data_IF_244572639908
#
_entry.id   IF_244572639908
#
_cell.length_a   1.000
_cell.length_b   1.000
_cell.length_c   1.000
_cell.angle_alpha   90.00
_cell.angle_beta   90.00
_cell.angle_gamma   90.00
#
_symmetry.space_group_name_H-M   'P 1'
#
loop_
_entity.id
_entity.type
_entity.pdbx_description
1 polymer ?
#
# COMPACT_ATOMS: atom_id res chain seq x y z
N UNK A 1 2.15 10.47 40.08
CA UNK A 1 1.22 9.30 39.40
C UNK A 1 -0.06 8.90 38.38
N UNK A 2 -0.59 10.15 38.50
CA UNK A 2 -2.24 9.89 37.53
C UNK A 2 -1.23 10.72 35.99
N UNK A 3 -0.46 11.72 36.19
CA UNK A 3 0.24 12.19 35.06
C UNK A 3 0.96 11.11 34.15
N UNK A 4 1.82 9.92 34.85
CA UNK A 4 2.41 8.44 34.53
C UNK A 4 1.21 8.13 33.63
N UNK A 5 0.64 7.59 34.31
CA UNK A 5 -0.69 6.62 34.60
C UNK A 5 -1.24 7.32 32.44
N UNK A 6 -1.40 8.06 32.19
CA UNK A 6 -2.11 8.51 31.67
C UNK A 6 -0.67 8.47 30.30
N UNK A 7 0.42 8.95 30.63
CA UNK A 7 1.69 8.91 29.33
C UNK A 7 1.73 7.45 28.64
N UNK A 8 1.90 6.58 30.14
CA UNK A 8 1.81 5.50 30.18
C UNK A 8 0.61 4.37 28.77
N UNK A 9 -0.52 4.78 29.37
CA UNK A 9 -1.57 4.29 28.13
C UNK A 9 -1.36 5.05 26.92
N UNK A 10 -1.00 6.06 26.68
CA UNK A 10 -0.69 7.12 25.25
C UNK A 10 -0.08 6.13 24.96
N UNK A 11 1.48 5.84 25.04
CA UNK A 11 2.46 4.85 25.10
C UNK A 11 1.60 3.54 24.43
N UNK A 12 1.18 2.65 25.32
CA UNK A 12 0.35 1.60 24.38
C UNK A 12 -0.22 1.82 23.23
N UNK A 13 -1.21 2.61 23.47
CA UNK A 13 -2.45 3.47 22.17
C UNK A 13 -1.09 3.48 21.05
N UNK A 14 -0.36 3.94 21.07
CA UNK A 14 0.74 4.36 20.25
C UNK A 14 1.34 2.92 19.66
N UNK A 15 1.80 2.09 20.81
CA UNK A 15 2.49 0.72 20.13
C UNK A 15 1.49 0.40 19.21
N UNK A 16 -0.15 -0.08 19.60
CA UNK A 16 -1.21 -0.63 19.11
C UNK A 16 -1.41 0.06 17.57
N UNK A 17 -0.63 1.49 17.50
CA UNK A 17 -1.23 1.75 16.38
C UNK A 17 0.08 1.04 15.36
N UNK A 18 0.83 1.40 16.00
CA UNK A 18 2.24 0.79 15.49
C UNK A 18 2.27 -0.85 14.61
N UNK A 19 1.72 -1.49 15.76
CA UNK A 19 1.26 -2.82 15.53
C UNK A 19 0.34 -2.89 14.25
N UNK A 20 -0.57 -2.48 14.20
CA UNK A 20 -1.71 -2.23 12.81
C UNK A 20 -0.82 -1.83 11.81
N UNK A 21 0.00 -0.65 12.01
CA UNK A 21 0.73 -0.43 10.19
C UNK A 21 1.40 -1.37 9.84
N UNK A 22 2.49 -2.06 10.61
CA UNK A 22 3.16 -3.50 10.28
C UNK A 22 2.03 -4.05 9.71
N UNK A 23 1.13 -4.60 10.54
CA UNK A 23 0.16 -6.02 9.48
C UNK A 23 -0.11 -5.32 8.21
N UNK A 24 -0.41 -4.38 8.63
CA UNK A 24 -0.96 -3.47 6.85
C UNK A 24 0.51 -3.20 5.69
N UNK A 25 1.36 -3.02 5.99
CA UNK A 25 2.67 -2.91 5.66
C UNK A 25 3.08 -4.55 4.86
N UNK A 26 3.16 -5.50 5.82
CA UNK A 26 3.23 -6.64 5.84
C UNK A 26 1.82 -7.19 5.00
N UNK A 27 0.93 -6.87 4.95
CA UNK A 27 -0.81 -7.13 4.06
C UNK A 27 -0.30 -6.45 2.15
N UNK A 28 0.70 -5.47 2.16
CA UNK A 28 0.82 -4.44 1.29
C UNK A 28 1.65 -5.83 0.17
N UNK A 29 2.07 -6.14 0.62
CA UNK A 29 3.56 -7.25 0.41
C UNK A 29 2.51 -8.63 -0.16
N UNK A 30 1.04 -9.17 -0.06
CA UNK A 30 0.54 -10.32 0.37
C UNK A 30 0.19 -9.60 -1.61
N UNK A 31 1.12 -10.39 -2.39
CA UNK A 31 0.92 -10.89 -3.90
C UNK A 31 -0.65 -10.24 -4.76
N UNK A 32 -0.63 -9.36 -4.91
CA UNK A 32 -1.55 -9.12 -5.59
C UNK A 32 -1.86 -10.25 -6.49
N UNK A 33 -3.24 -10.91 -6.78
CA UNK A 33 -3.50 -11.89 -7.43
C UNK A 33 -3.80 -11.68 -8.60
N UNK A 34 -2.57 -12.73 -9.55
CA UNK A 34 -2.53 -12.23 -11.10
C UNK A 34 -3.35 -12.42 -12.06
N UNK A 35 -4.47 -13.22 -11.27
CA UNK A 35 -6.01 -12.65 -12.50
C UNK A 35 -6.25 -11.74 -12.31
N UNK A 36 -6.59 -10.86 -11.19
CA UNK A 36 -6.44 -9.22 -10.99
C UNK A 36 -5.80 -8.40 -12.53
N UNK A 37 -4.49 -8.94 -12.86
CA UNK A 37 -3.88 -7.96 -13.38
C UNK A 37 -4.22 -8.60 -14.86
N UNK A 38 -4.11 -9.97 -14.68
CA UNK A 38 -4.56 -10.34 -16.17
C UNK A 38 -6.07 -10.56 -16.36
N UNK A 39 -6.54 -10.50 -15.72
CA UNK A 39 -8.23 -10.27 -16.41
C UNK A 39 -8.64 -9.07 -16.99
N UNK A 40 -8.32 -7.77 -15.99
CA UNK A 40 -8.39 -6.78 -16.67
C UNK A 40 -8.21 -6.05 -18.35
N UNK A 41 -6.63 -6.23 -18.49
CA UNK A 41 -5.96 -6.35 -19.54
C UNK A 41 -6.81 -7.24 -20.68
N UNK A 42 -6.96 -8.41 -20.27
CA UNK A 42 -8.25 -9.51 -21.32
C UNK A 42 -9.25 -8.68 -21.66
N UNK A 43 -9.95 -8.59 -20.97
CA UNK A 43 -11.26 -7.70 -20.96
C UNK A 43 -11.27 -6.43 -21.35
N UNK A 44 -10.58 -5.70 -21.82
CA UNK A 44 -10.03 -4.70 -22.27
C UNK A 44 -10.11 -4.82 -23.81
N UNK A 45 -9.34 -6.22 -23.73
CA UNK A 45 -9.00 -6.66 -25.34
C UNK A 45 -9.83 -7.22 -25.97
N UNK A 46 -10.74 -8.11 -25.20
CA UNK A 46 -11.80 -8.30 -26.12
C UNK A 46 -12.78 -7.89 -26.12
N UNK A 47 -13.34 -6.40 -25.58
CA UNK A 47 -13.78 -5.67 -25.70
C UNK A 47 -13.71 -5.07 -27.34
N UNK A 48 -12.12 -4.72 -27.53
CA UNK A 48 -11.51 -4.11 -29.16
C UNK A 48 -11.47 -4.78 -30.04
N UNK A 49 -11.44 -6.25 -29.27
CA UNK A 49 -11.86 -7.44 -30.50
C UNK A 49 -13.02 -7.78 -31.02
N UNK A 50 -13.79 -7.12 -29.83
CA UNK A 50 -15.49 -7.79 -30.35
C UNK A 50 -16.23 -6.76 -31.09
N UNK A 51 -15.69 -5.45 -31.24
CA UNK A 51 -16.01 -4.25 -31.62
C UNK A 51 -15.16 -4.19 -33.40
N UNK A 52 -14.03 -5.38 -33.04
CA UNK A 52 -13.24 -5.32 -35.07
C UNK A 52 -14.07 -5.93 -35.84
N UNK A 53 -15.24 -6.78 -35.22
CA UNK A 53 -15.95 -7.12 -36.40
C UNK A 53 -16.72 -6.37 -36.87
N UNK A 54 -17.06 -5.31 -36.20
CA UNK A 54 -17.56 -4.24 -36.82
C UNK A 54 -17.03 -3.72 -38.48
N UNK A 55 -15.19 -3.78 -38.33
CA UNK A 55 -14.48 -3.19 -39.33
C UNK A 55 -14.00 -4.19 -40.67
N UNK A 56 -13.75 -3.88 -41.61
CA UNK A 56 -13.52 -4.44 -42.59
C UNK A 56 -12.31 -5.41 -42.36
N UNK A 57 -11.79 -5.49 -41.34
CA UNK A 57 -10.45 -6.06 -41.16
C UNK A 57 -10.38 -7.34 -41.48
N UNK A 58 -9.19 -7.82 -41.66
CA UNK A 58 -9.27 -9.50 -41.76
C UNK A 58 -8.90 -10.20 -40.82
N UNK A 59 -9.05 -11.39 -40.55
CA UNK A 59 -8.85 -12.15 -39.39
C UNK A 59 -7.68 -12.23 -38.87
N UNK A 60 -6.32 -12.23 -39.62
CA UNK A 60 -5.01 -11.96 -38.91
C UNK A 60 -4.74 -10.98 -38.36
N UNK A 61 -5.25 -9.71 -38.79
CA UNK A 61 -5.05 -8.14 -38.64
C UNK A 61 -6.09 -7.73 -37.45
N UNK A 62 -7.41 -9.05 -36.96
CA UNK A 62 -7.93 -9.17 -35.93
C UNK A 62 -6.75 -9.26 -34.39
N UNK A 63 -6.79 -10.63 -35.18
CA UNK A 63 -6.01 -11.22 -34.09
C UNK A 63 -4.31 -10.46 -33.55
N UNK A 64 -3.74 -10.01 -34.81
CA UNK A 64 -2.75 -9.29 -34.24
C UNK A 64 -3.15 -7.46 -33.21
N UNK A 65 -4.44 -7.27 -33.53
CA UNK A 65 -4.79 -5.95 -32.90
C UNK A 65 -4.93 -6.11 -31.53
N UNK A 66 -5.56 -7.53 -31.10
CA UNK A 66 -6.11 -8.22 -30.12
C UNK A 66 -4.44 -8.18 -29.17
N UNK A 67 -3.84 -9.16 -29.91
CA UNK A 67 -1.99 -9.54 -28.91
C UNK A 67 -1.44 -8.06 -28.88
N UNK A 68 -1.43 -7.10 -29.51
CA UNK A 68 -0.65 -6.02 -29.54
C UNK A 68 -1.36 -5.39 -28.46
N UNK A 69 -2.52 -4.96 -28.07
CA UNK A 69 -3.27 -3.81 -27.13
C UNK A 69 -3.47 -4.55 -26.19
N UNK A 70 -3.41 -5.94 -25.85
CA UNK A 70 -3.08 -6.43 -24.81
C UNK A 70 -2.00 -6.52 -23.87
N UNK A 71 -0.63 -6.76 -24.89
CA UNK A 71 0.37 -6.48 -24.60
C UNK A 71 1.12 -5.19 -23.31
N UNK A 72 0.46 -4.29 -24.83
CA UNK A 72 0.68 -2.72 -24.04
C UNK A 72 -0.67 -2.73 -22.94
N UNK A 73 -2.11 -3.19 -22.77
CA UNK A 73 -2.25 -2.91 -21.68
C UNK A 73 -2.16 -3.91 -19.87
N UNK A 74 -1.42 -4.94 -20.79
CA UNK A 74 -0.97 -5.44 -19.18
C UNK A 74 0.28 -4.93 -18.44
N UNK A 75 0.91 -4.77 -19.85
CA UNK A 75 2.73 -4.15 -19.63
C UNK A 75 1.93 -2.38 -18.40
N UNK A 76 1.46 -1.71 -19.22
CA UNK A 76 0.69 -0.39 -18.55
C UNK A 76 0.22 -0.35 -17.12
N UNK A 77 -1.36 -1.52 -17.32
CA UNK A 77 -1.62 -2.15 -15.93
C UNK A 77 -0.60 -2.64 -14.68
N UNK A 78 0.30 -3.62 -15.39
CA UNK A 78 1.65 -4.23 -14.14
C UNK A 78 1.85 -3.02 -13.52
N UNK A 79 2.89 -1.99 -14.78
CA UNK A 79 3.51 -1.38 -14.07
C UNK A 79 2.75 0.04 -13.02
N UNK A 80 1.31 0.32 -13.90
CA UNK A 80 0.73 1.82 -12.94
C UNK A 80 0.45 0.54 -11.04
N UNK A 81 -0.25 -0.27 -11.43
CA UNK A 81 -0.15 -1.47 -10.02
C UNK A 81 1.03 -1.19 -9.04
N UNK A 82 2.20 -1.40 -9.46
CA UNK A 82 3.17 -1.82 -9.24
C UNK A 82 3.81 -0.23 -8.47
N UNK A 83 3.01 0.82 -8.76
CA UNK A 83 3.50 2.38 -8.87
C UNK A 83 2.99 2.70 -7.57
N UNK A 84 1.50 2.23 -7.32
CA UNK A 84 0.38 2.53 -6.92
C UNK A 84 0.73 1.86 -5.32
N UNK A 85 1.03 0.27 -5.23
CA UNK A 85 1.12 -0.39 -4.17
C UNK A 85 2.69 0.22 -3.22
N UNK A 86 3.73 1.01 -4.27
CA UNK A 86 5.35 1.37 -3.99
C UNK A 86 4.74 2.41 -3.25
N UNK A 87 3.73 3.36 -3.63
CA UNK A 87 3.65 4.84 -2.95
C UNK A 87 2.45 4.23 -1.62
N UNK A 88 1.66 3.30 -1.61
CA UNK A 88 1.45 3.07 -0.25
C UNK A 88 1.91 2.49 0.49
N UNK A 89 2.85 1.63 0.22
CA UNK A 89 4.14 1.09 1.54
C UNK A 89 5.29 2.48 1.98
N UNK A 90 4.79 3.41 0.91
CA UNK A 90 6.38 4.55 1.21
C UNK A 90 5.34 5.52 2.37
N UNK A 91 3.97 5.66 2.15
CA UNK A 91 3.58 6.27 3.14
C UNK A 91 3.01 5.62 4.22
N UNK A 92 3.09 3.75 4.19
CA UNK A 92 2.67 3.83 5.52
C UNK A 92 4.06 3.30 6.15
N UNK A 93 5.19 3.49 5.64
CA UNK A 93 6.40 3.74 6.05
C UNK A 93 6.95 5.16 6.91
N UNK A 94 6.52 6.41 6.45
CA UNK A 94 6.04 7.52 7.19
C UNK A 94 5.57 7.58 8.13
N UNK A 95 4.20 7.09 8.01
CA UNK A 95 3.13 6.83 9.22
C UNK A 95 4.29 5.74 10.67
N UNK A 96 4.83 4.97 10.42
CA UNK A 96 5.73 4.18 11.34
C UNK A 96 6.46 4.64 11.62
N UNK A 97 7.25 5.69 10.80
CA UNK A 97 8.55 6.79 11.31
C UNK A 97 7.98 7.37 12.40
N UNK A 98 6.94 8.21 12.08
CA UNK A 98 6.42 9.38 12.88
C UNK A 98 5.76 8.45 14.14
N UNK A 99 5.14 7.42 14.36
CA UNK A 99 4.67 6.86 15.41
C UNK A 99 6.04 6.22 15.99
N UNK A 100 6.97 5.64 15.97
CA UNK A 100 7.88 5.38 16.54
C UNK A 100 8.79 6.73 17.21
N UNK A 101 8.77 7.98 16.54
CA UNK A 101 9.22 9.10 16.91
C UNK A 101 8.68 9.47 18.49
N UNK A 102 7.23 9.60 17.95
CA UNK A 102 5.90 9.98 18.97
C UNK A 102 6.13 9.06 20.32
N UNK A 103 6.63 7.77 20.22
CA UNK A 103 7.09 6.95 21.14
C UNK A 103 7.69 7.44 22.26
N UNK A 104 9.03 7.28 21.15
CA UNK A 104 10.04 7.83 21.95
C UNK A 104 10.41 9.67 22.53
N UNK A 105 9.60 10.47 22.25
CA UNK A 105 9.19 11.28 22.84
C UNK A 105 8.62 11.21 24.33
N UNK A 106 7.77 10.67 24.17
CA UNK A 106 6.78 10.27 25.42
C UNK A 106 7.70 9.13 26.56
N UNK A 107 8.47 8.55 25.94
CA UNK A 107 8.98 7.77 27.00
C UNK A 107 10.15 8.91 27.61
N UNK A 108 10.80 9.79 26.67
CA UNK A 108 11.64 10.79 27.20
C UNK A 108 11.52 11.62 27.88
N UNK A 109 10.28 11.84 27.97
CA UNK A 109 9.34 12.90 29.10
C UNK A 109 9.10 12.35 30.17
N UNK A 110 9.05 10.68 29.94
CA UNK A 110 8.85 9.93 31.44
C UNK A 110 9.62 9.65 31.96
N UNK A 111 11.30 9.71 31.55
CA UNK A 111 12.44 9.17 32.15
C UNK A 111 12.65 11.10 32.82
N UNK A 112 12.71 11.87 32.37
CA UNK A 112 12.59 12.83 32.29
C UNK A 112 12.04 13.69 33.81
N UNK A 113 10.76 13.43 33.52
CA UNK A 113 9.81 13.34 35.07
C UNK A 113 10.26 12.35 36.21
N UNK A 114 10.96 11.27 36.11
CA UNK A 114 11.46 10.46 37.01
C UNK A 114 12.47 11.25 37.66
N UNK A 115 13.00 11.44 36.92
CA UNK A 115 14.52 12.31 37.34
C UNK A 115 14.44 13.33 38.12
N UNK A 116 13.31 14.11 38.08
CA UNK A 116 12.66 15.78 38.44
C UNK A 116 12.10 15.09 39.48
N UNK A 117 11.44 14.23 40.04
CA UNK A 117 10.77 14.03 40.90
C UNK A 117 11.68 13.26 42.01
N UNK A 118 12.67 12.58 41.48
CA UNK A 118 13.52 11.93 42.06
C UNK A 118 14.84 12.79 43.19
N UNK A 119 14.88 14.09 42.45
CA UNK A 119 15.71 14.88 43.03
C UNK A 119 15.23 16.52 43.37
N UNK A 120 13.94 15.60 43.95
CA UNK A 120 13.16 17.26 44.62
C UNK A 120 12.59 16.89 45.69
#
# INVERSE_FOLDING_TARGET
>A
MKNQEKILDEIMEDRNKLLKINKEIEGINKSIPFWKIFAIPLFISLLVFALSFKFSLTDSQRIGIFMVLFALTLVVFTINTRKNIRIQKDILIDERKKIQHKIFEKTKLMANEENNSENS
#
